data_IF_257553188011
#
_entry.id   IF_257553188011
#
_cell.length_a   1.000
_cell.length_b   1.000
_cell.length_c   1.000
_cell.angle_alpha   90.00
_cell.angle_beta   90.00
_cell.angle_gamma   90.00
#
_symmetry.space_group_name_H-M   'P 1'
#
loop_
_entity.id
_entity.type
_entity.pdbx_description
1 polymer ?
#
# COMPACT_ATOMS: atom_id res chain seq x y z
N UNK A 1 18.86 34.14 -23.08
CA UNK A 1 17.19 34.58 -22.97
C UNK A 1 15.87 33.54 -23.31
N UNK A 2 15.26 32.92 -22.71
CA UNK A 2 15.51 32.81 -21.23
C UNK A 2 14.73 30.99 -20.75
N UNK A 3 15.49 30.71 -20.17
CA UNK A 3 14.83 29.21 -19.16
C UNK A 3 14.47 29.91 -17.76
N UNK A 4 13.44 29.41 -17.48
CA UNK A 4 13.05 30.07 -15.65
C UNK A 4 13.74 28.30 -15.21
N UNK A 5 14.28 28.73 -14.27
CA UNK A 5 14.86 27.69 -13.32
C UNK A 5 13.95 27.51 -12.62
N UNK A 6 12.68 26.37 -12.40
CA UNK A 6 11.93 26.13 -11.35
C UNK A 6 13.06 25.15 -10.24
N UNK A 7 12.80 26.09 -9.29
CA UNK A 7 13.14 25.97 -7.65
C UNK A 7 12.95 24.91 -6.42
N UNK A 8 12.71 23.59 -7.10
CA UNK A 8 12.48 22.63 -6.85
C UNK A 8 12.49 21.57 -7.92
N UNK A 9 13.77 20.98 -6.87
CA UNK A 9 14.29 19.88 -7.57
C UNK A 9 13.47 18.66 -7.37
N UNK A 10 12.18 18.29 -7.00
CA UNK A 10 11.58 17.45 -7.05
C UNK A 10 10.92 16.43 -8.72
N UNK A 11 11.59 15.50 -8.87
CA UNK A 11 11.34 14.49 -9.88
C UNK A 11 10.42 13.67 -9.80
N UNK A 12 9.42 14.28 -9.84
CA UNK A 12 7.79 13.01 -9.32
C UNK A 12 8.36 12.44 -10.75
N UNK A 13 8.90 11.00 -10.54
CA UNK A 13 8.46 10.21 -11.35
C UNK A 13 8.04 9.30 -11.55
N UNK A 14 6.56 9.77 -12.89
CA UNK A 14 6.01 8.81 -13.61
C UNK A 14 6.15 7.82 -13.22
N UNK A 15 5.65 6.75 -12.78
CA UNK A 15 5.89 5.30 -12.31
C UNK A 15 6.08 4.47 -13.16
N UNK A 16 7.16 3.38 -12.87
CA UNK A 16 7.59 2.30 -14.09
C UNK A 16 6.19 1.40 -14.38
N UNK A 17 6.30 1.09 -15.31
CA UNK A 17 5.03 -0.10 -16.03
C UNK A 17 5.12 -1.04 -14.88
N UNK A 18 5.88 -1.28 -14.35
CA UNK A 18 5.58 -2.11 -13.01
C UNK A 18 4.23 -2.54 -12.27
N UNK A 19 3.87 -0.96 -11.92
CA UNK A 19 2.87 -0.64 -10.90
C UNK A 19 1.96 -0.90 -11.74
N UNK A 20 1.22 -1.95 -12.35
CA UNK A 20 0.23 -2.17 -12.81
C UNK A 20 -0.17 -3.77 -12.24
N UNK A 21 -1.07 -3.88 -11.52
CA UNK A 21 -2.26 -5.37 -11.43
C UNK A 21 -3.07 -5.55 -12.04
N UNK A 22 -2.82 -6.61 -12.36
CA UNK A 22 -3.63 -7.32 -13.31
C UNK A 22 -4.68 -8.04 -12.41
N UNK A 23 -5.72 -8.08 -12.48
CA UNK A 23 -7.16 -8.33 -11.43
C UNK A 23 -8.19 -8.61 -12.72
N UNK A 24 -8.39 -9.77 -13.16
CA UNK A 24 -9.66 -10.51 -13.68
C UNK A 24 -9.11 -9.88 -15.67
N UNK A 25 -8.12 -10.03 -15.73
CA UNK A 25 -7.97 -9.23 -17.17
C UNK A 25 -8.17 -7.02 -17.29
N UNK A 26 -8.18 -6.96 -15.84
CA UNK A 26 -8.18 -5.13 -16.26
C UNK A 26 -6.65 -5.10 -15.29
N UNK A 27 -6.12 -4.35 -16.22
CA UNK A 27 -5.16 -3.57 -15.84
C UNK A 27 -5.36 -2.41 -14.66
N UNK A 28 -5.12 -2.75 -13.75
CA UNK A 28 -5.15 -1.57 -12.51
C UNK A 28 -3.73 -0.62 -11.98
N UNK A 29 -3.61 0.57 -12.21
CA UNK A 29 -2.76 0.95 -11.40
C UNK A 29 -2.67 0.77 -10.09
N UNK A 30 -1.45 0.41 -9.25
CA UNK A 30 -0.98 0.67 -8.44
C UNK A 30 -1.32 2.03 -7.69
N UNK A 31 -0.84 3.00 -8.45
CA UNK A 31 -0.55 4.55 -7.62
C UNK A 31 -2.04 5.28 -7.57
N UNK A 32 -2.58 5.07 -8.73
CA UNK A 32 -4.38 5.03 -8.72
C UNK A 32 -4.87 4.93 -7.50
N UNK A 33 -4.80 3.30 -7.22
CA UNK A 33 -5.37 2.68 -6.17
C UNK A 33 -4.78 3.17 -4.66
N UNK A 34 -3.38 3.67 -4.58
CA UNK A 34 -2.76 4.24 -3.57
C UNK A 34 -2.78 5.69 -3.38
N UNK A 35 -3.74 6.47 -4.43
CA UNK A 35 -3.68 8.29 -4.22
C UNK A 35 -5.38 8.05 -4.22
N UNK A 36 -6.44 6.90 -4.43
CA UNK A 36 -7.74 6.54 -4.03
C UNK A 36 -7.30 6.46 -1.94
N UNK A 37 -6.96 5.86 -1.75
CA UNK A 37 -6.34 5.67 -0.26
C UNK A 37 -6.20 6.97 0.22
N UNK A 38 -4.99 7.57 -0.07
CA UNK A 38 -4.73 8.85 0.61
C UNK A 38 -5.80 9.87 0.29
N UNK A 39 -7.07 9.92 -0.12
CA UNK A 39 -8.11 10.79 -0.14
C UNK A 39 -8.93 10.64 1.17
N UNK A 40 -8.36 9.72 2.14
CA UNK A 40 -9.39 9.25 3.54
C UNK A 40 -8.72 10.22 4.46
N UNK A 41 -9.22 11.22 5.05
CA UNK A 41 -8.70 11.34 6.66
C UNK A 41 -8.06 10.63 7.39
N UNK A 42 -6.83 11.07 7.84
CA UNK A 42 -6.33 10.15 8.60
C UNK A 42 -5.16 8.97 8.60
N UNK A 43 -5.19 9.07 6.50
CA UNK A 43 -3.79 7.95 6.39
C UNK A 43 -2.78 9.11 5.97
N UNK A 44 -1.50 8.56 6.65
CA UNK A 44 -0.49 9.06 5.98
C UNK A 44 0.27 8.61 4.83
N UNK A 45 0.16 7.28 4.61
CA UNK A 45 0.76 6.92 3.79
C UNK A 45 0.29 5.55 3.25
N UNK A 46 0.14 5.20 1.40
CA UNK A 46 -0.60 4.16 1.19
C UNK A 46 0.48 3.85 0.48
N UNK A 47 0.22 1.66 0.34
CA UNK A 47 0.95 0.99 -0.34
C UNK A 47 0.07 -0.16 -0.60
N UNK A 48 0.41 -0.44 -1.87
CA UNK A 48 -0.64 -1.34 -2.65
C UNK A 48 0.46 -2.48 -3.96
N UNK A 49 0.07 -3.53 -3.03
CA UNK A 49 0.82 -4.69 -4.11
C UNK A 49 -0.14 -5.83 -4.14
N UNK A 50 0.43 -6.52 -5.61
CA UNK A 50 -0.42 -7.71 -6.34
C UNK A 50 -0.34 -8.87 -4.80
N UNK A 51 -1.48 -9.47 -4.63
CA UNK A 51 -1.45 -10.69 -3.91
C UNK A 51 -2.13 -11.81 -4.58
N UNK A 52 -1.28 -12.88 -4.98
CA UNK A 52 -2.30 -14.00 -5.60
C UNK A 52 -3.86 -13.99 -4.87
N UNK A 53 -4.52 -14.36 -5.79
CA UNK A 53 -5.99 -14.91 -5.46
C UNK A 53 -6.52 -16.02 -6.45
N UNK A 54 -6.97 -16.64 -5.74
CA UNK A 54 -7.66 -18.20 -6.85
C UNK A 54 -8.21 -17.81 -7.70
N UNK A 55 -9.14 -16.96 -7.56
CA UNK A 55 -10.55 -16.67 -8.19
C UNK A 55 -9.83 -15.68 -9.36
N UNK A 56 -9.45 -14.73 -9.29
CA UNK A 56 -9.13 -13.63 -9.87
C UNK A 56 -7.87 -13.60 -10.23
N UNK A 57 -6.54 -14.19 -10.23
CA UNK A 57 -5.54 -14.31 -10.39
C UNK A 57 -4.65 -13.39 -9.35
N UNK A 58 -5.16 -12.04 -9.72
CA UNK A 58 -4.00 -11.26 -8.66
C UNK A 58 -5.91 -10.41 -8.62
N UNK A 59 -4.83 -9.79 -7.05
CA UNK A 59 -5.93 -8.71 -6.41
C UNK A 59 -4.92 -7.47 -5.82
N UNK A 60 -5.98 -6.59 -5.69
CA UNK A 60 -5.01 -5.37 -4.74
C UNK A 60 -5.37 -5.81 -3.12
N UNK A 61 -3.88 -6.07 -2.80
CA UNK A 61 -3.67 -6.16 -1.53
C UNK A 61 -2.89 -4.56 -0.84
N UNK A 62 -3.85 -3.83 0.04
CA UNK A 62 -3.80 -2.31 0.62
C UNK A 62 -3.09 -2.51 1.59
N UNK A 63 -2.29 -1.78 1.72
CA UNK A 63 -1.01 -1.18 3.06
C UNK A 63 -1.44 0.31 3.18
N UNK A 64 -1.81 0.57 4.39
CA UNK A 64 -1.53 2.27 4.76
C UNK A 64 -1.72 2.50 6.42
N UNK A 65 -0.60 3.49 6.54
CA UNK A 65 -0.34 3.68 7.73
C UNK A 65 -0.97 5.10 7.93
N UNK A 66 -1.07 5.50 9.67
CA UNK A 66 -1.80 6.58 10.18
C UNK A 66 -0.75 7.54 10.02
N UNK A 67 -1.92 8.84 9.64
CA UNK A 67 -0.76 10.26 11.32
C UNK A 67 -1.36 9.91 12.18
N UNK A 68 0.21 10.81 12.97
CA UNK A 68 0.07 10.62 14.63
C UNK A 68 -1.22 11.61 15.22
N UNK A 69 -1.76 10.41 15.74
CA UNK A 69 -3.02 10.43 16.79
C UNK A 69 -4.54 10.11 15.95
N UNK A 70 -4.08 9.43 14.55
CA UNK A 70 -5.34 8.41 14.03
C UNK A 70 -5.47 7.01 14.81
N UNK A 71 -6.28 6.71 15.13
CA UNK A 71 -6.62 5.11 15.73
C UNK A 71 -7.15 4.40 14.40
N UNK A 72 -6.11 3.08 14.77
CA UNK A 72 -6.86 2.01 13.38
C UNK A 72 -8.29 1.75 13.78
N UNK A 73 -9.09 1.81 12.62
CA UNK A 73 -10.34 1.05 13.10
C UNK A 73 -11.05 0.28 12.02
N UNK A 74 -11.54 -0.60 12.07
CA UNK A 74 -12.54 -1.06 10.67
C UNK A 74 -13.19 0.00 9.77
N UNK A 75 -13.72 0.53 10.56
CA UNK A 75 -14.19 1.90 10.08
C UNK A 75 -13.97 2.56 9.38
N UNK A 76 -11.70 2.80 9.32
CA UNK A 76 -11.30 3.93 9.19
C UNK A 76 -11.11 2.57 7.66
N UNK A 77 -10.73 1.19 7.56
CA UNK A 77 -10.33 0.29 6.38
C UNK A 77 -11.66 0.31 5.54
N UNK A 78 -12.67 0.64 6.25
CA UNK A 78 -13.98 0.48 5.05
C UNK A 78 -13.88 2.00 4.37
N UNK A 79 -13.81 2.81 5.24
CA UNK A 79 -13.67 3.82 4.91
C UNK A 79 -12.27 4.44 3.14
N UNK A 80 -11.70 3.34 3.68
CA UNK A 80 -10.59 3.56 2.46
C UNK A 80 -10.82 1.86 1.35
N UNK A 81 -11.60 1.49 1.75
CA UNK A 81 -12.31 0.35 0.16
C UNK A 81 -13.48 1.17 -0.33
N UNK A 82 -14.14 2.02 0.60
CA UNK A 82 -15.03 2.88 -0.02
C UNK A 82 -14.27 3.98 -1.22
N UNK A 83 -13.57 4.44 -1.07
CA UNK A 83 -12.94 5.31 -1.67
C UNK A 83 -12.19 4.99 -3.05
N UNK A 84 -11.57 3.65 -2.37
CA UNK A 84 -11.25 2.92 -3.76
C UNK A 84 -12.39 2.78 -4.84
N UNK A 85 -13.53 2.13 -4.14
CA UNK A 85 -14.29 1.79 -4.95
C UNK A 85 -15.13 3.11 -5.86
N UNK A 86 -15.42 4.05 -5.15
CA UNK A 86 -16.02 5.12 -5.50
C UNK A 86 -14.77 5.60 -6.62
N UNK A 87 -13.55 5.72 -6.57
CA UNK A 87 -12.77 6.62 -7.44
C UNK A 87 -12.01 5.03 -8.80
N UNK A 88 -12.35 4.34 -8.51
CA UNK A 88 -11.82 3.04 -9.33
C UNK A 88 -12.86 1.86 -10.13
N UNK A 89 -13.70 1.97 -8.90
CA UNK A 89 -14.86 0.97 -9.40
C UNK A 89 -14.38 -0.41 -8.18
N UNK A 90 -15.59 -1.40 -8.10
CA UNK A 90 -15.47 -2.65 -7.65
C UNK A 90 -14.18 -3.10 -7.92
N UNK A 91 -13.93 -3.64 -9.23
CA UNK A 91 -12.73 -4.06 -9.90
C UNK A 91 -11.78 -3.93 -8.88
N UNK A 92 -11.46 -3.10 -8.55
CA UNK A 92 -10.24 -2.33 -7.79
C UNK A 92 -10.51 -2.60 -6.19
N UNK A 93 -11.28 -3.17 -5.71
CA UNK A 93 -11.58 -3.48 -4.38
C UNK A 93 -10.47 -4.30 -3.95
N UNK A 94 -9.86 -4.06 -2.66
CA UNK A 94 -8.76 -4.92 -2.29
C UNK A 94 -9.35 -6.06 -1.87
N UNK A 95 -8.90 -6.82 -1.18
CA UNK A 95 -9.23 -8.19 -0.77
C UNK A 95 -9.05 -7.94 0.69
N UNK A 96 -7.87 -7.06 1.48
CA UNK A 96 -7.85 -6.71 2.73
C UNK A 96 -6.98 -4.99 2.73
N UNK A 97 -7.33 -4.21 3.38
CA UNK A 97 -6.72 -3.26 3.97
C UNK A 97 -6.46 -3.40 5.43
N UNK A 98 -5.08 -3.43 5.65
CA UNK A 98 -3.41 -3.76 6.42
C UNK A 98 -3.57 -2.51 7.08
N UNK A 99 -3.85 -1.89 7.88
CA UNK A 99 -3.55 -0.49 8.62
C UNK A 99 -2.08 -1.04 9.37
N UNK A 100 -1.26 -0.25 8.83
CA UNK A 100 0.29 -0.92 9.69
C UNK A 100 0.85 0.40 10.56
N UNK A 101 1.05 0.15 11.46
CA UNK A 101 2.47 1.44 12.54
C UNK A 101 2.67 2.27 11.69
N UNK A 102 3.61 1.47 10.42
CA UNK A 102 4.74 2.56 9.57
C UNK A 102 4.65 1.61 8.21
N UNK A 103 5.08 1.98 6.98
CA UNK A 103 5.50 1.71 6.45
C UNK A 103 7.22 1.00 6.49
N UNK A 104 7.55 -0.46 5.83
CA UNK A 104 9.19 -0.37 5.12
C UNK A 104 9.52 0.10 4.27
N UNK A 105 10.74 1.08 5.14
CA UNK A 105 11.06 2.10 4.10
C UNK A 105 12.61 2.17 4.68
N UNK A 106 13.22 2.57 2.99
CA UNK A 106 14.75 2.36 3.10
C UNK A 106 15.07 3.58 3.94
N UNK A 107 16.69 3.57 4.65
CA UNK A 107 16.92 4.91 4.94
C UNK A 107 17.16 6.25 4.39
N UNK A 108 17.06 5.94 3.10
CA UNK A 108 16.43 7.06 2.00
C UNK A 108 15.02 7.54 1.91
N UNK A 109 13.95 7.25 2.64
CA UNK A 109 12.45 6.98 2.95
C UNK A 109 11.87 6.68 1.83
N UNK A 110 12.57 5.61 1.12
CA UNK A 110 11.37 5.09 0.30
C UNK A 110 10.94 3.70 0.51
N UNK A 111 9.70 3.10 0.36
CA UNK A 111 8.87 2.82 0.57
C UNK A 111 9.07 1.33 -0.43
N UNK A 112 10.00 -0.13 0.28
CA UNK A 112 9.85 -1.14 -0.02
C UNK A 112 8.80 -1.87 -0.30
N UNK A 113 8.15 -1.96 -1.17
CA UNK A 113 6.61 -2.35 -1.68
C UNK A 113 7.26 -4.08 -1.85
N UNK A 114 8.70 -4.46 -2.68
CA UNK A 114 8.73 -5.80 -2.98
C UNK A 114 8.45 -6.91 -1.54
N UNK A 115 8.64 -5.96 -0.15
CA UNK A 115 8.53 -6.59 1.14
C UNK A 115 6.88 -6.90 1.49
N UNK A 116 6.28 -6.04 1.31
CA UNK A 116 4.81 -5.94 1.21
C UNK A 116 4.75 -7.41 0.49
N UNK A 117 4.80 -6.93 -0.76
CA UNK A 117 4.38 -8.15 -1.70
C UNK A 117 4.74 -9.79 -1.47
N UNK A 118 5.82 -9.72 -1.13
CA UNK A 118 6.11 -11.13 -0.08
C UNK A 118 5.31 -11.46 0.76
N UNK A 119 4.97 -10.27 1.64
CA UNK A 119 4.29 -10.88 3.05
C UNK A 119 3.10 -11.13 2.63
N UNK A 120 1.99 -10.36 2.02
CA UNK A 120 0.84 -11.12 1.66
C UNK A 120 0.70 -12.16 0.36
N UNK A 121 2.09 -12.75 0.04
CA UNK A 121 1.85 -13.92 -0.85
C UNK A 121 2.79 -15.16 -0.16
N UNK A 122 2.71 -14.97 1.03
CA UNK A 122 3.28 -15.97 2.30
C UNK A 122 5.17 -16.11 1.77
N UNK A 123 5.95 -15.60 0.83
CA UNK A 123 6.85 -15.48 0.32
C UNK A 123 8.24 -15.08 1.36
N UNK A 124 9.47 -15.62 1.50
CA UNK A 124 10.64 -14.71 2.97
C UNK A 124 10.57 -13.24 2.10
N UNK A 125 10.52 -12.55 2.74
CA UNK A 125 11.03 -10.84 2.75
C UNK A 125 11.99 -10.88 1.86
N UNK A 126 13.20 -11.59 2.46
CA UNK A 126 14.55 -11.77 1.93
C UNK A 126 15.12 -10.74 2.70
N UNK A 127 16.64 -10.04 2.21
CA UNK A 127 17.43 -9.24 3.21
C UNK A 127 16.45 -7.82 3.88
N UNK A 128 16.37 -7.77 5.17
CA UNK A 128 15.89 -6.67 5.49
C UNK A 128 16.72 -5.73 6.07
N UNK A 129 18.02 -5.80 6.23
CA UNK A 129 18.68 -5.60 6.94
C UNK A 129 18.91 -3.58 6.69
N UNK A 130 18.53 -3.50 5.45
CA UNK A 130 18.74 -2.50 4.42
C UNK A 130 17.68 -1.25 4.59
N UNK A 131 16.60 -1.93 5.73
CA UNK A 131 15.42 -0.99 5.83
C UNK A 131 15.88 0.17 7.13
N UNK A 132 15.29 0.92 7.48
CA UNK A 132 15.69 2.31 8.12
C UNK A 132 14.59 1.49 9.30
N UNK A 133 13.78 0.45 9.72
CA UNK A 133 12.51 0.13 10.12
C UNK A 133 12.14 -1.27 10.10
N UNK A 134 13.24 -2.78 10.01
CA UNK A 134 13.36 -3.57 9.86
C UNK A 134 12.15 -4.62 10.97
N UNK A 135 11.75 -3.69 12.18
CA UNK A 135 10.86 -4.45 13.20
C UNK A 135 9.67 -4.57 12.50
N UNK A 136 9.22 -3.46 12.06
CA UNK A 136 7.61 -3.17 11.09
C UNK A 136 7.68 -4.35 10.56
N UNK A 137 8.61 -4.75 9.47
CA UNK A 137 8.82 -6.27 8.69
C UNK A 137 7.65 -7.09 9.49
N UNK A 138 7.97 -7.71 10.87
CA UNK A 138 7.80 -8.55 11.44
C UNK A 138 6.68 -8.30 11.77
N UNK A 139 5.92 -7.26 12.37
CA UNK A 139 4.82 -6.58 12.85
C UNK A 139 3.51 -6.75 11.80
N UNK A 140 3.90 -6.65 10.80
CA UNK A 140 3.01 -6.44 8.87
C UNK A 140 3.22 -7.95 8.72
N UNK A 141 4.02 -8.72 8.68
CA UNK A 141 3.98 -9.85 8.36
C UNK A 141 2.88 -11.00 9.84
N UNK A 142 2.91 -10.37 11.12
CA UNK A 142 1.98 -11.01 12.52
C UNK A 142 0.51 -10.54 11.73
N UNK A 143 0.18 -9.41 11.25
CA UNK A 143 -0.86 -8.91 10.76
C UNK A 143 -1.64 -9.74 9.61
N UNK A 144 -0.97 -10.03 8.89
CA UNK A 144 -1.41 -10.32 7.00
C UNK A 144 -1.31 -11.65 7.67
N UNK A 145 -0.65 -12.62 8.80
CA UNK A 145 -1.10 -13.65 9.08
C UNK A 145 -2.03 -14.39 10.03
N UNK A 146 -2.86 -13.01 10.75
CA UNK A 146 -3.89 -13.42 11.57
C UNK A 146 -4.82 -12.32 11.37
N UNK A 147 -5.32 -12.65 10.13
CA UNK A 147 -6.75 -11.85 10.33
C UNK A 147 -7.83 -11.58 10.70
N UNK A 148 -8.17 -12.34 11.61
CA UNK A 148 -9.38 -12.56 12.52
C UNK A 148 -8.98 -11.26 13.51
N UNK A 149 -7.85 -11.29 14.46
CA UNK A 149 -7.12 -10.28 15.17
C UNK A 149 -7.14 -8.84 14.80
N UNK A 150 -8.10 -8.93 13.48
CA UNK A 150 -7.47 -6.82 12.86
C UNK A 150 -8.43 -6.51 12.39
N UNK A 151 -9.02 -5.06 12.26
CA UNK A 151 -8.57 -4.71 13.43
C UNK A 151 -9.62 -5.16 14.72
N UNK A 152 -9.20 -5.07 15.52
CA UNK A 152 -10.39 -5.02 16.91
C UNK A 152 -11.00 -3.45 17.17
N UNK A 153 -12.17 -4.14 17.66
CA UNK A 153 -12.55 -2.90 17.66
C UNK A 153 -12.92 -2.05 19.02
#
# INVERSE_FOLDING_TARGET
MGALQAADGYIRILGRIDDVINVAGHRLGAKEIESACLTVPGIAEAAVVPEADAVKGRRPAVYVSLRSGSVPSRELAEQVTRAIETQIGKIARPTHVWIVPDMPKTRSGKILRRILSAISNGRPTGDVTTLANPEVVAEIERLVRDPDRWPAR
#
